data_IF_023045503328
#
_entry.id   IF_023045503328
#
_cell.length_a   1.000
_cell.length_b   1.000
_cell.length_c   1.000
_cell.angle_alpha   90.00
_cell.angle_beta   90.00
_cell.angle_gamma   90.00
#
_symmetry.space_group_name_H-M   'P 1'
#
loop_
_entity.id
_entity.type
_entity.pdbx_description
1 polymer ?
#
# COMPACT_ATOMS: atom_id res chain seq x y z
N UNK A 1 4.67 41.17 -0.96
CA UNK A 1 4.29 40.49 -0.91
C UNK A 1 5.19 39.01 -2.06
N UNK A 2 5.89 39.25 -2.97
CA UNK A 2 6.87 37.92 -3.50
C UNK A 2 7.65 37.59 -2.59
N UNK A 3 7.90 38.38 -1.64
CA UNK A 3 9.18 37.84 -0.48
C UNK A 3 8.76 36.92 0.56
N UNK A 4 7.10 36.37 0.42
CA UNK A 4 6.51 35.73 1.55
C UNK A 4 6.41 34.65 0.94
N UNK A 5 5.66 34.43 -0.71
CA UNK A 5 6.13 33.02 -1.67
C UNK A 5 7.23 32.44 -1.77
N UNK A 6 8.25 33.49 -1.25
CA UNK A 6 9.94 33.02 -1.34
C UNK A 6 10.47 32.20 -0.40
N UNK A 7 9.97 32.32 1.10
CA UNK A 7 10.46 31.83 2.19
C UNK A 7 9.08 30.77 2.09
N UNK A 8 8.24 30.25 1.85
CA UNK A 8 7.51 29.39 1.81
C UNK A 8 7.79 28.30 0.44
N UNK A 9 8.99 28.33 -0.51
CA UNK A 9 9.30 27.73 -1.37
C UNK A 9 11.00 27.32 -0.13
N UNK A 10 11.15 27.87 0.72
CA UNK A 10 12.46 28.15 1.44
C UNK A 10 12.56 26.44 2.60
N UNK A 11 11.08 26.24 3.19
CA UNK A 11 10.97 25.11 3.41
C UNK A 11 11.54 23.62 2.94
N UNK A 12 12.64 22.43 3.42
CA UNK A 12 12.73 21.94 2.28
C UNK A 12 11.29 20.76 2.95
N UNK A 13 10.40 20.38 1.66
CA UNK A 13 9.60 19.47 1.96
C UNK A 13 9.71 18.98 1.22
N UNK A 14 9.54 17.48 1.17
CA UNK A 14 9.83 16.45 0.58
C UNK A 14 8.37 15.57 0.20
N UNK A 15 7.29 16.82 -0.08
CA UNK A 15 6.23 16.51 -0.71
C UNK A 15 6.20 16.08 -1.83
N UNK A 16 6.68 17.47 -2.88
CA UNK A 16 6.33 17.22 -3.65
C UNK A 16 7.25 16.03 -4.71
N UNK A 17 8.58 15.79 -4.13
CA UNK A 17 9.37 14.80 -4.68
C UNK A 17 8.69 13.27 -4.32
N UNK A 18 7.38 13.18 -2.99
CA UNK A 18 7.43 11.69 -2.82
C UNK A 18 6.06 11.95 -4.07
N UNK A 19 5.52 12.85 -4.02
CA UNK A 19 4.04 13.08 -5.51
C UNK A 19 4.63 12.74 -6.64
N UNK A 20 6.01 12.99 -7.42
CA UNK A 20 6.17 12.72 -8.39
C UNK A 20 6.82 11.63 -8.60
N UNK A 21 7.03 10.67 -7.88
CA UNK A 21 7.90 9.44 -8.09
C UNK A 21 6.97 8.61 -7.73
N UNK A 22 5.91 8.69 -6.96
CA UNK A 22 4.37 8.18 -6.66
C UNK A 22 3.73 7.98 -7.86
N UNK A 23 3.67 8.95 -8.21
CA UNK A 23 2.72 9.07 -10.33
C UNK A 23 3.02 8.42 -11.01
N UNK A 24 4.68 8.75 -11.06
CA UNK A 24 5.50 8.00 -12.10
C UNK A 24 5.62 6.35 -12.11
N UNK A 25 5.61 6.03 -10.83
CA UNK A 25 5.75 4.12 -10.32
C UNK A 25 4.07 3.90 -10.78
N UNK A 26 3.34 4.73 -10.26
CA UNK A 26 2.07 4.44 -10.79
C UNK A 26 1.40 4.43 -12.51
N UNK A 27 2.05 5.23 -12.96
CA UNK A 27 2.00 5.24 -14.60
C UNK A 27 2.62 4.27 -14.94
N UNK A 28 4.00 3.95 -14.57
CA UNK A 28 4.62 2.11 -15.23
C UNK A 28 3.90 1.58 -14.63
N UNK A 29 3.13 0.87 -13.64
CA UNK A 29 2.42 -0.29 -13.32
C UNK A 29 1.06 -0.05 -14.30
N UNK A 30 0.63 0.44 -14.48
CA UNK A 30 -0.68 1.05 -15.42
C UNK A 30 -0.69 0.55 -16.77
N UNK A 31 0.82 0.99 -17.37
CA UNK A 31 1.87 0.46 -18.73
C UNK A 31 1.50 -1.30 -18.46
N UNK A 32 2.19 -1.91 -17.46
CA UNK A 32 2.66 -3.09 -17.31
C UNK A 32 1.05 -4.03 -17.57
N UNK A 33 -0.17 -3.47 -16.90
CA UNK A 33 -1.23 -3.81 -16.50
C UNK A 33 -1.78 -3.83 -17.94
N UNK A 34 -1.87 -2.83 -18.53
CA UNK A 34 -2.45 -2.46 -19.90
C UNK A 34 -1.92 -4.05 -21.02
N UNK A 35 -0.78 -3.37 -20.51
CA UNK A 35 0.02 -4.88 -21.37
C UNK A 35 -0.35 -6.17 -22.01
N UNK A 36 -0.41 -7.08 -20.03
CA UNK A 36 -0.57 -7.84 -19.38
C UNK A 36 -2.66 -8.43 -20.21
N UNK A 37 -3.12 -6.96 -19.91
CA UNK A 37 -4.94 -7.36 -20.21
C UNK A 37 -4.80 -7.29 -21.75
N UNK A 38 -3.69 -6.64 -22.69
CA UNK A 38 -3.94 -6.55 -23.84
C UNK A 38 -3.40 -7.51 -25.00
N UNK A 39 -2.16 -8.11 -24.51
CA UNK A 39 -1.90 -9.48 -24.15
C UNK A 39 -2.49 -10.52 -24.60
N UNK A 40 -3.61 -10.74 -23.23
CA UNK A 40 -4.72 -11.66 -23.35
C UNK A 40 -5.65 -11.34 -24.06
N UNK A 41 -5.93 -10.45 -24.46
CA UNK A 41 -7.33 -9.85 -25.42
C UNK A 41 -6.48 -10.04 -26.78
N UNK A 42 -5.41 -10.11 -27.41
CA UNK A 42 -4.75 -10.13 -28.33
C UNK A 42 -4.70 -11.70 -28.80
N UNK A 43 -4.50 -12.70 -27.43
CA UNK A 43 -4.48 -13.99 -27.87
C UNK A 43 -5.79 -14.85 -27.85
N UNK A 44 -7.01 -13.90 -27.85
CA UNK A 44 -8.20 -14.31 -27.56
C UNK A 44 -8.88 -14.87 -26.21
N UNK A 45 -7.60 -15.13 -25.59
CA UNK A 45 -7.61 -15.78 -23.95
C UNK A 45 -8.77 -15.14 -23.51
N UNK A 46 -9.59 -15.50 -22.24
CA UNK A 46 -10.83 -15.30 -21.44
C UNK A 46 -9.73 -14.56 -20.46
N UNK A 47 -10.57 -13.06 -19.36
CA UNK A 47 -9.89 -12.83 -18.57
C UNK A 47 -10.39 -13.84 -17.11
N UNK A 48 -9.27 -14.54 -16.60
CA UNK A 48 -9.90 -14.73 -15.21
C UNK A 48 -10.01 -14.30 -14.02
N UNK A 49 -10.29 -14.75 -13.09
CA UNK A 49 -10.98 -13.98 -12.00
C UNK A 49 -9.90 -13.76 -11.07
N UNK A 50 -8.67 -14.09 -11.55
CA UNK A 50 -7.07 -13.53 -10.79
C UNK A 50 -7.14 -11.74 -12.20
N UNK A 51 -7.14 -11.93 -13.24
CA UNK A 51 -6.77 -10.43 -13.72
C UNK A 51 -8.10 -9.31 -13.33
N UNK A 52 -9.15 -10.33 -13.05
CA UNK A 52 -10.13 -9.07 -12.22
C UNK A 52 -9.63 -8.62 -10.61
N UNK A 53 -9.40 -9.55 -9.89
CA UNK A 53 -8.52 -9.33 -8.85
C UNK A 53 -7.46 -8.51 -8.95
N UNK A 54 -6.71 -8.41 -9.69
CA UNK A 54 -5.48 -7.72 -10.19
C UNK A 54 -5.72 -6.14 -10.49
N UNK A 55 -6.83 -5.98 -11.19
CA UNK A 55 -7.34 -4.36 -11.92
C UNK A 55 -7.95 -3.92 -10.47
N UNK A 56 -8.88 -4.39 -9.60
CA UNK A 56 -9.42 -4.14 -8.37
C UNK A 56 -8.54 -3.54 -7.51
N UNK A 57 -7.40 -4.34 -7.51
CA UNK A 57 -6.00 -3.89 -6.70
C UNK A 57 -5.43 -2.87 -7.18
N UNK A 58 -5.44 -2.62 -8.37
CA UNK A 58 -4.59 -1.27 -8.67
C UNK A 58 -5.32 -0.12 -8.83
N UNK A 59 -7.21 0.07 -9.14
CA UNK A 59 -7.61 0.81 -8.87
C UNK A 59 -7.66 1.13 -7.43
N UNK A 60 -7.50 0.15 -6.15
CA UNK A 60 -7.35 0.48 -4.57
C UNK A 60 -6.19 1.46 -4.45
N UNK A 61 -5.05 0.75 -5.13
CA UNK A 61 -3.72 1.62 -5.32
C UNK A 61 -4.08 3.20 -6.07
N UNK A 62 -4.78 3.35 -7.10
CA UNK A 62 -4.99 4.14 -7.18
C UNK A 62 -5.88 5.38 -6.43
N UNK A 63 -6.75 5.21 -5.75
CA UNK A 63 -7.13 5.77 -5.15
C UNK A 63 -6.88 6.15 -3.28
N UNK A 64 -5.44 4.97 -3.27
CA UNK A 64 -4.55 5.52 -2.32
C UNK A 64 -3.85 6.73 -2.90
N UNK A 65 -3.06 6.41 -3.89
CA UNK A 65 -2.21 7.00 -4.55
C UNK A 65 -3.22 9.22 -4.39
N UNK A 66 -4.38 8.77 -4.79
CA UNK A 66 -4.94 10.16 -5.05
C UNK A 66 -5.14 10.76 -3.59
N UNK A 67 -5.68 10.25 -2.78
CA UNK A 67 -5.29 10.41 -1.53
C UNK A 67 -4.39 11.21 -0.40
N UNK A 68 -2.88 10.19 -1.40
CA UNK A 68 -1.82 10.76 -0.44
C UNK A 68 -1.24 12.48 -0.95
N UNK A 69 -1.83 12.57 -2.70
CA UNK A 69 -1.96 13.76 -3.35
C UNK A 69 -2.19 15.03 -2.32
N UNK A 70 -3.47 14.77 -2.01
CA UNK A 70 -4.47 15.47 -1.04
C UNK A 70 -3.99 15.46 0.79
N UNK A 71 -3.32 14.89 1.05
CA UNK A 71 -2.26 14.41 2.13
C UNK A 71 -1.04 15.70 2.23
N UNK A 72 -0.28 15.68 0.76
CA UNK A 72 0.57 16.21 0.65
C UNK A 72 0.11 17.77 0.51
N UNK A 73 -0.95 18.22 -0.10
CA UNK A 73 -1.54 19.82 -0.29
C UNK A 73 -1.75 19.88 1.46
N UNK A 74 -2.11 19.39 2.31
CA UNK A 74 -2.81 19.57 3.69
C UNK A 74 -1.26 19.84 4.94
N UNK A 75 -0.15 19.60 3.75
CA UNK A 75 1.06 19.73 4.47
C UNK A 75 1.96 18.37 5.20
N UNK A 76 1.68 17.03 4.80
CA UNK A 76 2.57 15.94 4.65
C UNK A 76 3.61 16.14 3.87
N UNK A 77 4.71 16.06 4.52
CA UNK A 77 6.27 16.14 3.99
C UNK A 77 6.47 17.20 4.55
N UNK A 78 6.25 17.99 5.26
CA UNK A 78 6.64 19.11 6.12
C UNK A 78 7.28 19.09 7.18
N UNK A 79 8.40 19.55 7.90
CA UNK A 79 8.45 19.07 9.44
C UNK A 79 7.25 19.56 9.88
N UNK A 80 7.02 18.56 11.65
CA UNK A 80 5.93 18.71 12.31
C UNK A 80 5.54 20.23 12.44
N UNK A 81 6.34 21.23 12.65
CA UNK A 81 6.18 22.31 13.24
C UNK A 81 5.83 23.85 12.52
N UNK A 82 5.84 23.05 11.24
CA UNK A 82 5.53 23.93 9.89
C UNK A 82 3.45 23.70 9.51
N UNK A 83 3.34 22.40 10.35
CA UNK A 83 2.18 21.78 9.93
C UNK A 83 0.68 23.07 11.03
N UNK A 84 0.07 23.50 10.41
CA UNK A 84 -1.18 23.65 11.07
C UNK A 84 -1.60 22.55 11.99
N UNK A 85 -2.40 23.12 13.25
CA UNK A 85 -2.13 21.60 14.32
C UNK A 85 -4.14 21.36 14.20
N UNK A 86 -4.55 22.43 12.85
CA UNK A 86 -6.01 22.18 12.71
C UNK A 86 -5.86 20.72 11.73
N UNK A 87 -4.84 20.99 11.01
CA UNK A 87 -4.92 19.58 9.75
C UNK A 87 -4.40 18.57 10.30
N UNK A 88 -3.49 18.40 11.57
CA UNK A 88 -3.24 17.42 12.05
C UNK A 88 -3.97 15.98 12.33
N UNK A 89 -5.22 15.91 12.69
CA UNK A 89 -5.54 15.41 12.63
C UNK A 89 -6.79 14.27 11.15
N UNK A 90 -6.69 15.86 10.37
CA UNK A 90 -7.40 15.38 9.11
C UNK A 90 -6.15 14.77 8.45
N UNK A 91 -5.36 15.27 8.56
CA UNK A 91 -4.02 14.56 7.57
C UNK A 91 -3.52 12.83 8.42
N UNK A 92 -3.88 12.63 9.50
CA UNK A 92 -3.50 11.33 10.12
C UNK A 92 -4.72 10.62 9.88
N UNK A 93 -6.03 11.17 9.78
CA UNK A 93 -7.31 10.04 9.53
C UNK A 93 -6.64 9.63 7.76
N UNK A 94 -6.48 10.60 7.00
CA UNK A 94 -6.40 10.17 5.35
C UNK A 94 -4.75 8.85 5.60
N UNK A 95 -4.02 9.69 6.26
CA UNK A 95 -3.21 9.05 5.95
C UNK A 95 -3.59 6.90 6.89
N UNK A 96 -4.04 6.77 7.85
CA UNK A 96 -4.48 5.62 8.09
C UNK A 96 -5.47 4.69 6.88
N UNK A 97 -6.14 5.39 6.41
CA UNK A 97 -7.16 5.31 4.94
C UNK A 97 -6.17 4.85 3.98
N UNK A 98 -5.06 5.52 3.90
CA UNK A 98 -3.78 4.98 2.37
C UNK A 98 -3.38 4.11 3.18
N UNK A 99 -2.69 4.34 3.74
CA UNK A 99 -2.07 2.53 4.37
C UNK A 99 -2.88 1.48 4.00
N UNK A 100 -3.88 1.49 4.78
CA UNK A 100 -5.06 0.50 4.94
C UNK A 100 -5.70 0.13 3.54
N UNK A 101 -5.91 1.05 2.22
CA UNK A 101 -6.07 0.98 1.11
C UNK A 101 -5.07 0.36 0.52
N UNK A 102 -3.59 0.63 0.60
CA UNK A 102 -2.40 0.45 0.30
C UNK A 102 -2.21 -1.23 0.65
N UNK A 103 -2.44 -1.25 1.84
CA UNK A 103 -1.93 -2.38 2.18
C UNK A 103 -3.22 -3.82 1.53
N UNK A 104 -4.26 -3.30 1.44
CA UNK A 104 -5.52 -4.43 0.45
C UNK A 104 -5.16 -4.35 -0.61
N UNK A 105 -4.77 -3.35 -1.42
CA UNK A 105 -3.82 -3.25 -2.75
C UNK A 105 -3.11 -4.34 -2.99
N UNK A 106 -2.27 -4.18 -2.19
CA UNK A 106 -0.59 -5.07 -2.27
C UNK A 106 -1.35 -6.21 -1.76
N UNK A 107 -1.85 -6.61 -0.69
CA UNK A 107 -2.97 -8.00 -1.08
C UNK A 107 -3.10 -8.68 -1.97
N UNK A 108 -4.46 -7.82 -2.42
CA UNK A 108 -5.10 -8.63 -3.67
C UNK A 108 -4.35 -9.11 -5.38
N UNK A 109 -2.52 -7.83 -5.19
CA UNK A 109 -2.00 -7.75 -6.52
C UNK A 109 -1.29 -9.57 -6.05
N UNK A 110 -0.95 -9.26 -5.01
CA UNK A 110 0.31 -10.75 -4.59
C UNK A 110 -1.04 -12.20 -4.61
N UNK A 111 -2.25 -11.81 -4.32
CA UNK A 111 -3.04 -12.71 -4.05
C UNK A 111 -3.45 -13.24 -5.81
N UNK A 112 -3.91 -12.40 -6.38
CA UNK A 112 -3.66 -12.60 -7.90
C UNK A 112 -2.52 -13.29 -8.44
N UNK A 113 -1.57 -12.78 -8.23
CA UNK A 113 -0.18 -14.11 -9.19
C UNK A 113 -0.16 -14.65 -8.32
N UNK A 114 -0.63 -14.80 -7.35
CA UNK A 114 -0.28 -16.48 -6.66
C UNK A 114 -1.14 -17.01 -7.28
N UNK A 115 -2.21 -17.24 -6.90
CA UNK A 115 -3.28 -17.59 -7.99
C UNK A 115 -3.25 -17.95 -9.44
N UNK A 116 -2.55 -16.96 -10.14
CA UNK A 116 -2.15 -17.27 -11.21
C UNK A 116 -0.89 -18.43 -11.28
N UNK A 117 -0.18 -18.66 -10.37
CA UNK A 117 1.07 -19.79 -9.99
C UNK A 117 0.42 -21.11 -9.69
N UNK A 118 -0.47 -20.93 -8.83
CA UNK A 118 -1.02 -21.81 -8.47
C UNK A 118 -2.16 -22.69 -9.46
N UNK A 119 -2.55 -22.58 -10.37
CA UNK A 119 -2.81 -22.81 -11.28
C UNK A 119 -1.88 -23.62 -12.42
N UNK A 120 -0.60 -23.21 -12.88
CA UNK A 120 0.24 -23.64 -13.28
C UNK A 120 1.24 -24.56 -12.72
N UNK A 121 1.52 -24.62 -10.90
CA UNK A 121 2.10 -25.67 -10.23
C UNK A 121 1.43 -26.48 -10.16
N UNK A 122 1.69 -27.86 -9.78
CA UNK A 122 1.74 -29.03 -9.28
C UNK A 122 1.79 -29.76 -8.04
N UNK A 123 1.41 -30.66 -7.56
CA UNK A 123 1.92 -31.03 -6.40
C UNK A 123 2.16 -30.37 -4.94
N UNK A 124 3.44 -30.99 -4.50
CA UNK A 124 4.15 -30.10 -3.09
C UNK A 124 4.07 -28.50 -3.49
N UNK A 125 4.76 -28.17 -4.38
CA UNK A 125 4.69 -26.73 -4.91
C UNK A 125 3.17 -25.97 -4.51
N UNK A 126 2.38 -26.13 -5.14
CA UNK A 126 0.74 -25.94 -4.37
C UNK A 126 0.15 -25.47 -3.38
N UNK A 127 0.65 -26.70 -2.75
CA UNK A 127 0.99 -26.24 -1.25
C UNK A 127 1.17 -25.33 -0.77
N UNK A 128 2.66 -25.54 -1.37
CA UNK A 128 3.56 -24.22 -0.33
C UNK A 128 2.80 -22.99 -1.05
N UNK A 129 2.42 -22.54 -2.32
CA UNK A 129 2.37 -21.40 -2.59
C UNK A 129 1.01 -20.62 -1.91
N UNK A 130 -0.15 -21.83 -1.80
CA UNK A 130 -1.55 -21.66 -0.67
C UNK A 130 -1.10 -21.38 0.80
N UNK A 131 -0.13 -22.17 1.32
CA UNK A 131 0.47 -21.69 2.74
C UNK A 131 0.83 -20.45 2.46
N UNK A 132 1.77 -20.11 1.76
CA UNK A 132 2.32 -18.22 1.77
C UNK A 132 1.38 -17.67 1.55
N UNK A 133 0.53 -17.79 0.48
CA UNK A 133 -0.73 -17.01 0.13
C UNK A 133 -1.72 -16.17 1.86
N UNK A 134 -1.76 -17.51 2.41
CA UNK A 134 -2.62 -17.18 3.73
C UNK A 134 -1.90 -16.38 4.50
N UNK A 135 -0.57 -17.19 4.90
CA UNK A 135 0.34 -16.70 5.72
C UNK A 135 0.60 -14.94 5.70
N UNK A 136 0.80 -14.70 4.36
CA UNK A 136 0.54 -12.98 3.51
C UNK A 136 -0.52 -12.42 4.06
N UNK A 137 -1.62 -12.80 3.23
CA UNK A 137 -3.16 -12.62 3.47
C UNK A 137 -3.55 -12.50 5.23
N UNK A 138 -2.96 -13.02 6.35
CA UNK A 138 -3.05 -12.94 7.25
C UNK A 138 -2.39 -11.43 8.18
N UNK A 139 -0.74 -11.73 8.06
CA UNK A 139 -0.03 -11.12 8.46
C UNK A 139 -0.71 -9.63 8.10
N UNK A 140 -0.80 -9.11 6.63
CA UNK A 140 -0.70 -8.07 6.01
C UNK A 140 -2.17 -7.64 6.78
N UNK A 141 -3.55 -8.58 6.75
CA UNK A 141 -4.64 -8.41 7.08
C UNK A 141 -4.92 -7.41 8.64
N UNK A 142 -4.23 -8.51 9.90
CA UNK A 142 -3.92 -7.97 11.17
C UNK A 142 -3.15 -6.84 10.88
N UNK A 143 -1.86 -6.13 10.38
CA UNK A 143 -1.76 -4.88 10.10
C UNK A 143 -2.57 -3.94 9.66
N UNK A 144 -2.92 -4.45 8.59
CA UNK A 144 -4.39 -3.08 8.56
C UNK A 144 -5.53 -2.94 9.50
N UNK A 145 -5.72 -3.74 10.38
CA UNK A 145 -6.95 -4.11 11.38
C UNK A 145 -5.66 -3.21 12.54
N UNK A 146 -4.70 -3.11 13.10
CA UNK A 146 -3.61 -2.42 14.29
C UNK A 146 -3.98 -1.52 14.09
N UNK A 147 -3.51 -0.72 12.49
CA UNK A 147 -3.49 0.74 12.73
C UNK A 147 -4.83 1.45 13.17
N UNK A 148 -6.09 0.61 13.08
CA UNK A 148 -7.30 1.04 13.65
C UNK A 148 -7.36 1.15 15.23
N UNK A 149 -7.35 0.14 15.31
CA UNK A 149 -7.21 -0.65 16.81
C UNK A 149 -5.90 -0.39 18.25
N UNK A 150 -4.99 0.72 17.68
CA UNK A 150 -3.74 0.78 18.39
C UNK A 150 -4.14 1.88 19.38
N UNK A 151 -5.11 2.34 19.70
CA UNK A 151 -5.24 3.34 20.97
C UNK A 151 -7.05 2.65 21.06
N UNK A 152 -6.60 3.23 22.76
CA UNK A 152 -8.32 3.04 23.44
C UNK A 152 -8.40 4.45 24.03
N UNK A 153 -9.53 5.21 23.91
CA UNK A 153 -10.27 4.86 22.23
C UNK A 153 -9.85 5.36 21.09
N UNK A 154 -10.43 4.67 19.83
CA UNK A 154 -10.26 3.95 18.78
C UNK A 154 -9.72 5.89 18.03
N UNK A 155 -10.53 6.66 18.52
CA UNK A 155 -10.79 7.87 17.84
C UNK A 155 -9.40 8.96 18.16
N UNK A 156 -8.72 8.59 19.12
CA UNK A 156 -7.00 9.10 19.36
C UNK A 156 -6.46 8.79 18.41
N UNK A 157 -6.77 7.42 17.56
CA UNK A 157 -5.78 7.15 16.10
C UNK A 157 -5.64 8.39 15.23
N UNK A 158 -6.37 9.16 15.53
CA UNK A 158 -6.53 10.75 14.04
C UNK A 158 -6.61 12.00 14.86
N UNK A 159 -7.60 11.88 16.43
CA UNK A 159 -7.53 12.66 17.54
C UNK A 159 -6.71 12.82 18.86
N UNK A 160 -5.91 13.76 18.49
CA UNK A 160 -4.48 13.78 19.69
C UNK A 160 -5.24 14.34 20.30
N UNK A 161 -5.89 15.04 20.28
CA UNK A 161 -6.99 15.67 21.71
C UNK A 161 -7.93 14.94 22.17
N UNK A 162 -7.62 13.78 22.59
CA UNK A 162 -8.49 12.85 23.20
C UNK A 162 -7.74 12.33 24.00
N UNK A 163 -7.82 12.51 25.21
CA UNK A 163 -7.18 11.59 26.40
C UNK A 163 -7.91 10.07 25.77
N UNK A 164 -6.43 8.96 26.52
CA UNK A 164 -6.41 7.87 25.86
C UNK A 164 -4.98 7.34 26.15
N UNK A 165 -4.92 5.59 26.20
CA UNK A 165 -3.74 4.86 26.05
C UNK A 165 -3.61 4.73 24.94
N UNK A 166 -2.42 4.69 23.79
CA UNK A 166 -1.67 3.77 22.72
C UNK A 166 -1.24 2.43 23.01
N UNK A 167 -0.90 1.78 21.90
CA UNK A 167 0.09 0.97 22.13
C UNK A 167 1.48 0.90 22.10
N UNK A 168 2.38 0.35 22.59
CA UNK A 168 3.50 0.88 22.26
C UNK A 168 4.22 0.90 20.83
N UNK A 169 4.49 2.41 20.75
CA UNK A 169 5.05 2.38 19.19
C UNK A 169 6.49 1.16 18.85
N UNK A 170 7.44 1.02 19.71
CA UNK A 170 8.05 -0.15 19.02
C UNK A 170 7.44 -1.21 18.72
N UNK A 171 6.71 -1.74 19.85
CA UNK A 171 5.36 -3.19 18.99
C UNK A 171 5.18 -2.61 17.91
N UNK A 172 4.70 -2.01 17.49
CA UNK A 172 3.37 -1.56 15.73
C UNK A 172 4.65 -1.45 15.06
N UNK A 173 6.18 -0.87 15.47
CA UNK A 173 6.87 -0.88 14.13
C UNK A 173 7.68 -2.24 13.97
N UNK A 174 7.54 -2.97 14.97
CA UNK A 174 8.61 -4.30 14.94
C UNK A 174 7.02 -5.08 14.38
N UNK A 175 6.30 -5.06 14.54
CA UNK A 175 5.05 -5.39 13.74
C UNK A 175 4.99 -5.39 12.02
N UNK A 176 4.92 -3.67 11.56
CA UNK A 176 4.96 -3.29 10.75
C UNK A 176 6.21 -3.70 9.65
N UNK A 177 7.56 -3.95 10.23
CA UNK A 177 8.66 -4.67 9.73
C UNK A 177 8.34 -5.81 9.37
N UNK A 178 8.02 -6.35 10.20
CA UNK A 178 7.71 -8.20 10.30
C UNK A 178 6.81 -8.01 9.01
N UNK A 179 5.56 -7.77 8.81
CA UNK A 179 4.30 -7.58 7.84
C UNK A 179 5.32 -7.11 6.54
N UNK A 180 6.40 -6.24 6.48
CA UNK A 180 6.83 -5.90 5.19
C UNK A 180 7.99 -6.93 5.26
N UNK A 181 8.31 -7.36 6.30
CA UNK A 181 9.50 -8.72 5.65
C UNK A 181 8.85 -10.28 4.71
N UNK A 182 7.61 -10.59 5.58
CA UNK A 182 6.20 -11.22 4.96
C UNK A 182 6.18 -10.99 3.34
N UNK A 183 6.32 -9.75 3.09
CA UNK A 183 5.68 -8.95 1.91
C UNK A 183 6.73 -9.30 0.97
N UNK A 184 7.95 -8.82 1.03
CA UNK A 184 9.23 -8.96 0.28
C UNK A 184 9.72 -10.58 -0.03
N UNK A 185 9.44 -11.23 1.18
CA UNK A 185 9.48 -12.48 1.05
C UNK A 185 8.84 -13.45 0.26
N UNK A 186 7.59 -12.70 0.22
CA UNK A 186 6.69 -13.25 -1.22
C UNK A 186 7.00 -12.58 -2.60
N UNK A 187 7.10 -11.36 -2.46
CA UNK A 187 8.23 -10.95 -4.04
C UNK A 187 8.94 -11.53 -4.65
N UNK A 188 10.24 -12.22 -3.56
CA UNK A 188 10.85 -13.20 -4.13
C UNK A 188 10.52 -14.26 -4.45
N UNK A 189 9.80 -14.99 -3.46
CA UNK A 189 9.18 -16.39 -4.14
C UNK A 189 8.12 -16.17 -5.48
N UNK A 190 7.51 -15.43 -5.39
CA UNK A 190 6.79 -15.31 -6.52
C UNK A 190 7.77 -14.94 -8.23
N UNK A 191 8.86 -14.45 -7.81
CA UNK A 191 10.09 -14.17 -9.01
C UNK A 191 10.87 -15.18 -9.09
N UNK A 192 11.36 -15.94 -8.13
CA UNK A 192 11.75 -17.20 -8.66
C UNK A 192 11.15 -18.56 -8.98
N UNK A 193 9.69 -19.02 -8.57
CA UNK A 193 8.75 -19.48 -9.03
C UNK A 193 8.87 -19.73 -10.58
N UNK A 194 8.77 -19.09 -11.44
CA UNK A 194 9.02 -19.12 -12.48
C UNK A 194 9.90 -19.64 -12.99
N UNK A 195 11.27 -19.53 -12.64
CA UNK A 195 12.74 -20.21 -13.15
C UNK A 195 12.31 -21.85 -12.80
N UNK A 196 11.89 -22.47 -11.69
CA UNK A 196 11.71 -23.72 -11.46
C UNK A 196 10.85 -24.71 -12.33
N UNK A 197 10.24 -23.52 -12.91
CA UNK A 197 9.10 -24.49 -13.92
C UNK A 197 9.62 -24.27 -15.93
N UNK A 198 10.35 -23.76 -15.85
CA UNK A 198 11.00 -23.68 -17.07
C UNK A 198 12.42 -25.18 -16.87
#
# INVERSE_FOLDING_TARGET
MASITQRASAVETHGPKVNIVIWLLMALSAVFLGLRVFCKLATHRRLWWDDHILIVGWTLQLAAVSLITVNITLGFGRHVIDIDPANISQIALISNVVTTLSMLAAVLTKTSFGLTLLRISDGYMKLFIWVAICIMNIAMGLGALFQWVQCTPARKVWDFSVPGTCWDQNAMTAYAIFAAAISGAMDATLSLLPWKII
#
